data_IF_488145389671
#
_entry.id   IF_488145389671
#
_cell.length_a   1.000
_cell.length_b   1.000
_cell.length_c   1.000
_cell.angle_alpha   90.00
_cell.angle_beta   90.00
_cell.angle_gamma   90.00
#
_symmetry.space_group_name_H-M   'P 1'
#
loop_
_entity.id
_entity.type
_entity.pdbx_description
1 polymer ?
#
# COMPACT_ATOMS: atom_id res chain seq x y z
N UNK A 1 14.92 -9.31 -15.13
CA UNK A 1 13.76 -7.94 -15.45
C UNK A 1 13.56 -7.45 -13.89
N UNK A 2 13.99 -5.86 -13.34
CA UNK A 2 14.47 -5.44 -12.06
C UNK A 2 13.28 -4.96 -12.14
N UNK A 3 12.12 -5.00 -10.53
CA UNK A 3 11.61 -4.48 -10.22
C UNK A 3 11.16 -2.86 -10.13
N UNK A 4 12.77 -2.38 -10.06
CA UNK A 4 12.47 -1.01 -10.93
C UNK A 4 11.67 -0.98 -12.07
N UNK A 5 12.01 -1.57 -13.14
CA UNK A 5 11.46 -1.16 -14.68
C UNK A 5 10.16 -1.28 -14.49
N UNK A 6 9.81 -2.57 -13.54
CA UNK A 6 8.00 -2.88 -13.80
C UNK A 6 7.74 -1.75 -12.96
N UNK A 7 8.33 -0.98 -12.25
CA UNK A 7 7.53 0.12 -11.30
C UNK A 7 7.48 1.35 -12.54
N UNK A 8 8.24 1.39 -13.44
CA UNK A 8 8.21 2.37 -14.84
C UNK A 8 7.32 2.19 -15.84
N UNK A 9 6.96 1.04 -16.03
CA UNK A 9 6.43 0.21 -17.08
C UNK A 9 4.85 0.27 -16.37
N UNK A 10 4.71 0.24 -15.15
CA UNK A 10 3.18 0.18 -14.57
C UNK A 10 2.91 1.88 -14.44
N UNK A 11 3.80 2.99 -14.51
CA UNK A 11 3.61 4.64 -14.55
C UNK A 11 3.51 5.43 -15.81
N UNK A 12 3.91 4.32 -16.77
CA UNK A 12 3.90 5.21 -17.87
C UNK A 12 2.92 4.55 -19.25
N UNK A 13 1.76 3.92 -18.82
CA UNK A 13 0.22 3.65 -19.47
C UNK A 13 -0.33 4.78 -19.29
N UNK A 14 -0.35 5.94 -20.55
CA UNK A 14 -0.69 7.28 -20.29
C UNK A 14 -2.51 6.94 -20.78
N UNK A 15 -3.41 6.93 -19.92
CA UNK A 15 -4.79 6.81 -19.89
C UNK A 15 -5.63 6.26 -18.89
N UNK A 16 -5.10 5.41 -18.01
CA UNK A 16 -5.75 4.27 -17.33
C UNK A 16 -4.96 4.83 -15.50
N UNK A 17 -6.37 4.91 -14.63
CA UNK A 17 -5.96 5.22 -13.21
C UNK A 17 -4.14 4.46 -12.76
N UNK A 18 -3.25 5.55 -12.06
CA UNK A 18 -2.40 5.08 -12.02
C UNK A 18 -2.02 3.54 -10.72
N UNK A 19 -3.19 2.94 -10.67
CA UNK A 19 -3.23 1.74 -9.89
C UNK A 19 -4.20 0.64 -10.71
N UNK A 20 -3.94 -0.59 -10.44
CA UNK A 20 -4.68 -1.29 -10.84
C UNK A 20 -6.56 -1.58 -10.46
N UNK A 21 -7.62 -1.67 -11.41
CA UNK A 21 -8.88 -1.72 -11.32
C UNK A 21 -9.64 -3.01 -11.17
N UNK A 22 -10.12 -3.34 -10.31
CA UNK A 22 -10.42 -4.48 -10.37
C UNK A 22 -11.67 -4.92 -11.74
N UNK A 23 -11.68 -6.09 -12.08
CA UNK A 23 -12.17 -6.39 -13.17
C UNK A 23 -13.23 -7.64 -13.00
N UNK A 24 -13.03 -7.84 -12.10
CA UNK A 24 -13.57 -9.42 -11.90
C UNK A 24 -12.64 -10.85 -11.71
N UNK A 25 -11.66 -10.54 -12.32
CA UNK A 25 -10.53 -11.73 -12.08
C UNK A 25 -9.19 -11.22 -10.84
N UNK A 26 -9.56 -12.05 -9.67
CA UNK A 26 -9.40 -11.77 -8.54
C UNK A 26 -7.67 -12.28 -8.68
N UNK A 27 -7.26 -13.24 -9.14
CA UNK A 27 -5.85 -13.87 -9.39
C UNK A 27 -5.07 -12.57 -10.65
N UNK A 28 -5.60 -12.65 -11.26
CA UNK A 28 -5.23 -11.54 -11.80
C UNK A 28 -5.29 -9.88 -11.63
N UNK A 29 -6.08 -9.30 -10.85
CA UNK A 29 -5.67 -8.03 -10.34
C UNK A 29 -5.11 -8.22 -8.51
N UNK A 30 -5.03 -9.52 -8.30
CA UNK A 30 -4.00 -9.15 -6.78
C UNK A 30 -2.55 -9.45 -7.17
N UNK A 31 -2.44 -9.77 -8.27
CA UNK A 31 -0.80 -9.93 -8.87
C UNK A 31 -0.19 -8.62 -9.18
N UNK A 32 -1.52 -7.92 -9.82
CA UNK A 32 -0.94 -6.48 -10.41
C UNK A 32 -1.08 -5.50 -9.28
N UNK A 33 -2.19 -5.80 -7.82
CA UNK A 33 -1.83 -4.82 -6.92
C UNK A 33 -0.79 -5.61 -6.14
N UNK A 34 -0.63 -6.53 -5.85
CA UNK A 34 1.18 -6.88 -5.09
C UNK A 34 2.23 -6.43 -5.86
N UNK A 35 2.31 -6.20 -7.26
CA UNK A 35 3.12 -5.61 -7.60
C UNK A 35 3.46 -4.28 -7.52
N UNK A 36 2.43 -3.72 -7.67
CA UNK A 36 2.08 -1.68 -7.29
C UNK A 36 2.74 -1.95 -5.96
N UNK A 37 2.15 -2.03 -4.86
CA UNK A 37 2.54 -1.93 -3.46
C UNK A 37 3.72 -2.47 -3.35
N UNK A 38 4.60 -3.46 -3.67
CA UNK A 38 6.17 -3.82 -3.26
C UNK A 38 6.52 -2.66 -4.20
N UNK A 39 6.53 -1.80 -5.39
CA UNK A 39 7.07 -0.79 -5.82
C UNK A 39 6.92 0.51 -5.25
N UNK A 40 5.81 0.56 -4.31
CA UNK A 40 5.73 1.91 -3.62
C UNK A 40 6.54 1.26 -2.34
N UNK A 41 7.03 0.37 -1.72
CA UNK A 41 7.21 0.19 -0.63
C UNK A 41 6.15 -0.18 0.35
N UNK A 42 5.10 -0.41 0.31
CA UNK A 42 4.27 -0.63 0.98
C UNK A 42 3.39 -2.03 1.49
N UNK A 43 4.09 -3.18 0.64
CA UNK A 43 4.04 -4.39 0.70
C UNK A 43 4.41 -4.93 2.58
N UNK A 44 5.15 -4.56 2.89
CA UNK A 44 5.86 -4.98 3.97
C UNK A 44 4.89 -4.41 5.24
N UNK A 45 4.37 -3.07 4.94
CA UNK A 45 3.73 -2.77 6.11
C UNK A 45 1.80 -3.07 5.72
N UNK A 46 1.25 -3.99 5.27
CA UNK A 46 0.20 -4.61 4.51
C UNK A 46 0.21 -6.26 5.11
N UNK A 47 1.55 -6.62 4.85
CA UNK A 47 1.61 -8.00 5.58
C UNK A 47 1.69 -8.08 6.84
N UNK A 48 2.51 -6.81 7.13
CA UNK A 48 3.22 -7.04 8.74
C UNK A 48 2.48 -6.39 9.93
N UNK A 49 1.19 -5.41 9.48
CA UNK A 49 0.03 -4.87 9.79
C UNK A 49 1.33 -3.66 10.55
N UNK A 50 0.25 -3.30 11.23
CA UNK A 50 0.67 -1.75 12.14
C UNK A 50 0.33 -2.33 13.46
N UNK A 51 1.79 -2.56 14.45
CA UNK A 51 1.06 -3.19 16.15
C UNK A 51 0.31 -1.81 16.42
N UNK A 52 -0.95 -2.36 16.98
CA UNK A 52 -1.70 -1.05 17.39
C UNK A 52 -1.11 -1.48 18.81
N UNK A 53 -0.87 0.21 19.57
CA UNK A 53 -0.36 0.47 21.46
C UNK A 53 -1.44 -0.09 21.62
N UNK A 54 -0.79 -1.13 23.19
CA UNK A 54 -2.11 -0.99 24.11
C UNK A 54 -2.79 0.60 24.60
N UNK A 55 -4.08 0.46 24.76
CA UNK A 55 -5.15 1.14 25.25
C UNK A 55 -4.25 1.97 26.53
N UNK A 56 -3.40 1.46 27.18
CA UNK A 56 -2.83 1.69 28.75
C UNK A 56 -1.49 2.44 28.18
N UNK A 57 -1.08 2.26 27.25
CA UNK A 57 0.23 2.36 26.78
C UNK A 57 0.38 4.41 26.99
N UNK A 58 1.37 4.80 28.34
CA UNK A 58 1.64 6.06 28.22
C UNK A 58 2.45 6.13 27.26
N UNK A 59 2.61 6.74 25.77
CA UNK A 59 3.08 6.78 24.64
C UNK A 59 4.01 8.36 24.80
N UNK A 60 5.07 8.49 24.88
CA UNK A 60 5.96 9.69 24.98
C UNK A 60 5.96 10.19 23.37
N UNK A 61 5.45 11.24 23.23
CA UNK A 61 5.61 12.53 22.00
C UNK A 61 6.55 11.78 21.04
N UNK A 62 7.52 11.15 21.19
CA UNK A 62 8.75 10.67 20.26
C UNK A 62 7.86 9.48 19.48
N UNK A 63 7.07 8.90 20.17
CA UNK A 63 6.36 7.39 19.90
C UNK A 63 5.25 7.56 19.42
N UNK A 64 4.23 8.60 19.68
CA UNK A 64 2.99 9.15 18.98
C UNK A 64 3.33 9.52 17.77
N UNK A 65 4.46 10.30 17.14
CA UNK A 65 5.17 10.54 16.08
C UNK A 65 5.28 9.64 14.97
N UNK A 66 5.89 8.60 15.75
CA UNK A 66 6.31 7.57 14.64
C UNK A 66 4.85 6.54 14.68
N UNK A 67 3.95 6.87 15.41
CA UNK A 67 2.83 5.86 15.45
C UNK A 67 1.58 6.38 13.82
N UNK A 68 2.01 7.91 14.31
CA UNK A 68 1.13 8.42 13.13
C UNK A 68 2.19 8.35 11.90
N UNK A 69 3.49 7.92 11.78
CA UNK A 69 4.06 8.23 10.63
C UNK A 69 3.79 6.66 9.97
N UNK A 70 3.10 5.54 10.76
CA UNK A 70 3.01 4.49 10.56
C UNK A 70 1.46 3.97 10.11
N UNK A 71 0.65 5.17 10.31
CA UNK A 71 -0.63 4.69 10.00
C UNK A 71 -1.00 5.59 8.89
N UNK A 72 0.01 6.92 8.85
CA UNK A 72 -0.19 7.48 7.28
C UNK A 72 0.66 6.32 6.35
N UNK A 73 1.08 5.28 6.63
CA UNK A 73 1.87 4.47 5.59
C UNK A 73 1.08 3.20 5.25
N UNK A 74 0.03 3.33 6.13
CA UNK A 74 -0.98 1.78 6.50
C UNK A 74 -2.10 2.71 5.47
N UNK A 75 -2.31 4.00 5.52
CA UNK A 75 -3.60 4.34 5.24
C UNK A 75 -3.62 4.71 3.76
N UNK A 76 -2.40 4.97 3.12
CA UNK A 76 -1.93 4.79 1.70
C UNK A 76 -2.76 3.52 0.65
N UNK A 77 -1.65 2.49 1.17
CA UNK A 77 -2.17 1.24 0.20
C UNK A 77 -3.78 0.75 0.68
N UNK A 78 -4.18 1.31 1.99
CA UNK A 78 -5.71 0.77 1.82
C UNK A 78 -6.95 1.91 1.33
N UNK A 79 -6.09 3.43 0.83
CA UNK A 79 -6.99 4.05 -0.17
C UNK A 79 -6.56 3.70 -1.53
N UNK A 80 -5.72 3.03 -1.86
CA UNK A 80 -5.52 2.38 -2.93
C UNK A 80 -6.34 1.26 -3.66
N UNK A 81 -6.70 0.56 -2.68
CA UNK A 81 -7.50 -0.60 -2.24
C UNK A 81 -8.48 -0.76 -2.71
N UNK A 82 -9.68 0.07 -1.99
CA UNK A 82 -10.71 1.26 -1.96
C UNK A 82 -10.63 1.45 -2.99
N UNK A 83 -10.20 2.36 -3.68
CA UNK A 83 -10.21 2.81 -5.44
C UNK A 83 -10.00 1.96 -6.44
N UNK A 84 -9.70 0.85 -5.88
CA UNK A 84 -9.20 -0.71 -6.97
C UNK A 84 -10.59 -1.13 -7.06
N UNK A 85 -11.21 -1.09 -6.00
CA UNK A 85 -12.32 -2.02 -6.17
C UNK A 85 -14.29 -1.09 -6.68
N UNK A 86 -13.97 0.18 -6.06
CA UNK A 86 -14.67 1.16 -6.49
C UNK A 86 -15.09 1.37 -7.95
#
# INVERSE_FOLDING_TARGET
>A
MQIRTLCVMLQLKDGEPSYPRFDGHYDHWSMLMENFLRSKEYWTVVVSGIAEPAADAALSDGQKTEQEGLKLKDLKPKNYLFQAID
#
